data_IF_382647677321
#
_entry.id   IF_382647677321
#
_cell.length_a   1.000
_cell.length_b   1.000
_cell.length_c   1.000
_cell.angle_alpha   90.00
_cell.angle_beta   90.00
_cell.angle_gamma   90.00
#
_symmetry.space_group_name_H-M   'P 1'
#
loop_
_entity.id
_entity.type
_entity.pdbx_description
1 polymer ?
#
# COMPACT_ATOMS: atom_id res chain seq x y z
N UNK A 1 -23.65 -27.95 13.91
CA UNK A 1 -24.39 -26.50 13.75
C UNK A 1 -23.89 -25.26 14.08
N UNK A 2 -23.10 -24.71 13.00
CA UNK A 2 -22.46 -23.90 12.93
C UNK A 2 -23.09 -22.30 13.15
N UNK A 3 -23.47 -21.34 13.42
CA UNK A 3 -24.36 -20.12 13.21
C UNK A 3 -23.14 -19.14 13.33
N UNK A 4 -23.15 -18.77 11.42
CA UNK A 4 -22.33 -17.93 11.37
C UNK A 4 -22.89 -16.47 11.58
N UNK A 5 -21.85 -15.92 12.35
CA UNK A 5 -22.52 -14.52 12.80
C UNK A 5 -22.08 -13.79 11.68
N UNK A 6 -23.08 -12.42 11.25
CA UNK A 6 -22.75 -11.84 9.90
C UNK A 6 -21.54 -10.77 10.49
N UNK A 7 -20.82 -10.79 9.14
CA UNK A 7 -20.21 -8.75 9.65
C UNK A 7 -20.98 -7.71 10.02
N UNK A 8 -22.16 -7.95 9.29
CA UNK A 8 -23.01 -6.38 9.60
C UNK A 8 -23.48 -6.73 10.92
N UNK A 9 -23.01 -7.59 11.81
CA UNK A 9 -23.70 -7.49 13.62
C UNK A 9 -22.62 -6.96 14.05
N UNK A 10 -21.28 -6.69 13.62
CA UNK A 10 -20.44 -6.02 14.21
C UNK A 10 -20.01 -4.42 14.15
N UNK A 11 -20.72 -4.36 12.58
CA UNK A 11 -20.60 -2.83 12.91
C UNK A 11 -21.96 -2.05 13.62
N UNK A 12 -23.06 -2.94 13.67
CA UNK A 12 -24.37 -2.31 14.66
C UNK A 12 -24.11 -2.43 16.25
N UNK A 13 -23.00 -3.30 16.96
CA UNK A 13 -23.51 -3.95 18.27
C UNK A 13 -22.16 -2.61 19.09
N UNK A 14 -21.44 -1.88 18.18
CA UNK A 14 -20.55 -0.78 18.90
C UNK A 14 -20.76 0.30 19.30
N UNK A 15 -22.97 0.49 18.82
CA UNK A 15 -23.43 1.70 18.58
C UNK A 15 -24.31 1.99 19.93
N UNK A 16 -24.25 1.57 20.95
CA UNK A 16 -25.15 1.91 22.03
C UNK A 16 -24.14 1.76 23.83
N UNK A 17 -23.12 2.71 24.23
CA UNK A 17 -22.99 2.77 25.30
C UNK A 17 -22.53 4.62 25.51
N UNK A 18 -23.37 5.40 26.02
CA UNK A 18 -22.84 6.73 26.68
C UNK A 18 -22.93 7.40 26.12
N UNK A 19 -23.50 8.92 25.98
CA UNK A 19 -23.30 10.55 25.56
C UNK A 19 -22.64 11.12 26.96
N UNK A 20 -21.52 11.59 26.96
CA UNK A 20 -21.21 12.54 27.57
C UNK A 20 -20.55 13.86 26.54
N UNK A 21 -21.24 14.96 26.49
CA UNK A 21 -21.12 16.30 25.90
C UNK A 21 -19.89 16.55 26.37
N UNK A 22 -19.15 17.09 25.60
CA UNK A 22 -18.11 18.30 25.90
C UNK A 22 -17.99 19.37 24.70
N UNK A 23 -18.63 20.59 24.94
CA UNK A 23 -19.06 20.99 23.91
C UNK A 23 -17.49 22.09 23.53
N UNK A 24 -17.42 21.71 22.46
CA UNK A 24 -16.17 22.88 21.81
C UNK A 24 -17.10 23.71 20.63
N UNK A 25 -17.87 24.60 21.13
CA UNK A 25 -18.28 25.70 20.20
C UNK A 25 -16.84 26.42 19.18
N UNK A 26 -16.67 26.39 18.49
CA UNK A 26 -16.06 27.23 17.33
C UNK A 26 -16.98 27.55 15.97
N UNK A 27 -17.91 27.72 15.92
CA UNK A 27 -18.45 28.02 14.79
C UNK A 27 -17.71 29.26 14.01
N UNK A 28 -17.23 28.50 12.69
CA UNK A 28 -16.48 29.71 11.56
C UNK A 28 -17.26 28.84 10.36
N UNK A 29 -17.82 29.53 10.14
CA UNK A 29 -18.24 29.95 8.90
C UNK A 29 -17.54 28.64 7.66
N UNK A 30 -18.78 27.59 7.81
CA UNK A 30 -19.17 26.59 6.57
C UNK A 30 -20.71 26.14 7.19
N UNK A 31 -21.38 26.53 5.73
CA UNK A 31 -22.98 26.29 5.80
C UNK A 31 -23.14 24.73 5.37
N UNK A 32 -22.08 24.17 5.10
CA UNK A 32 -22.65 22.90 4.62
C UNK A 32 -21.78 21.68 5.49
N UNK A 33 -22.23 20.38 6.00
CA UNK A 33 -21.27 19.74 7.11
C UNK A 33 -20.37 18.84 6.35
N UNK A 34 -19.42 18.41 6.83
CA UNK A 34 -17.89 17.89 6.10
C UNK A 34 -18.94 16.76 5.44
N UNK A 35 -18.38 16.29 4.03
CA UNK A 35 -18.75 14.95 3.81
C UNK A 35 -18.27 13.90 4.84
N UNK A 36 -19.29 12.92 4.97
CA UNK A 36 -18.58 11.66 6.02
C UNK A 36 -18.07 10.87 4.84
N UNK A 37 -17.03 10.09 5.62
CA UNK A 37 -15.90 9.08 4.91
C UNK A 37 -16.67 7.81 3.86
N UNK A 38 -18.29 7.72 3.96
CA UNK A 38 -18.37 6.92 3.03
C UNK A 38 -18.82 7.43 2.17
N UNK A 39 -19.46 9.10 2.11
CA UNK A 39 -19.01 9.87 0.69
C UNK A 39 -17.93 10.33 -0.22
N UNK A 40 -17.03 10.58 0.59
CA UNK A 40 -15.76 10.31 0.06
C UNK A 40 -15.09 8.92 -0.59
N UNK A 41 -15.87 8.25 -0.15
CA UNK A 41 -15.30 6.94 -0.74
C UNK A 41 -17.16 6.71 -2.15
N UNK A 42 -17.93 7.37 -2.17
CA UNK A 42 -18.91 7.30 -3.42
C UNK A 42 -18.19 8.43 -4.10
N UNK A 43 -17.21 9.50 -3.89
CA UNK A 43 -16.44 10.34 -5.16
C UNK A 43 -15.80 9.28 -5.44
N UNK A 44 -14.98 8.67 -4.77
CA UNK A 44 -13.66 8.19 -4.80
C UNK A 44 -14.23 6.89 -6.56
N UNK A 45 -15.28 6.12 -6.15
CA UNK A 45 -15.79 5.15 -6.64
C UNK A 45 -16.57 5.72 -8.44
N UNK A 46 -16.81 7.05 -8.38
CA UNK A 46 -17.37 7.27 -9.59
C UNK A 46 -16.55 7.94 -10.18
N UNK A 47 -15.01 8.82 -9.69
CA UNK A 47 -14.31 8.69 -10.57
C UNK A 47 -13.48 7.83 -11.24
N UNK A 48 -13.36 6.95 -10.02
CA UNK A 48 -12.74 5.22 -10.89
C UNK A 48 -13.80 5.09 -12.29
N UNK A 49 -14.77 5.23 -11.51
CA UNK A 49 -15.76 4.22 -12.60
C UNK A 49 -15.62 5.61 -14.31
N UNK A 50 -15.38 6.73 -14.08
CA UNK A 50 -15.50 7.35 -15.38
C UNK A 50 -14.10 6.86 -15.97
N UNK A 51 -12.94 6.54 -15.33
CA UNK A 51 -11.37 6.16 -15.60
C UNK A 51 -11.68 4.95 -16.07
N UNK A 52 -13.14 4.63 -16.31
CA UNK A 52 -13.10 2.97 -16.72
C UNK A 52 -12.94 1.69 -15.65
N UNK A 53 -12.87 2.20 -14.77
CA UNK A 53 -12.79 1.04 -13.51
C UNK A 53 -14.05 0.80 -12.63
N UNK A 54 -14.70 -0.26 -12.99
CA UNK A 54 -15.89 -1.08 -12.36
C UNK A 54 -15.69 -1.35 -11.07
N UNK A 55 -16.54 -0.59 -9.81
CA UNK A 55 -16.35 -1.06 -8.52
C UNK A 55 -17.35 -2.50 -8.61
N UNK A 56 -16.49 -3.62 -8.13
CA UNK A 56 -17.42 -4.68 -7.90
C UNK A 56 -16.73 -5.40 -6.87
N UNK A 57 -17.15 -6.98 -6.67
CA UNK A 57 -16.73 -7.46 -5.58
C UNK A 57 -15.06 -7.66 -5.04
N UNK A 58 -14.50 -7.47 -4.04
CA UNK A 58 -13.42 -7.48 -3.59
C UNK A 58 -12.92 -8.01 -1.99
N UNK A 59 -11.84 -9.40 -1.89
CA UNK A 59 -11.95 -9.70 -0.33
C UNK A 59 -10.97 -7.99 0.27
N UNK A 60 -10.77 -7.34 -0.24
CA UNK A 60 -9.34 -6.63 -0.11
C UNK A 60 -10.43 -5.18 0.52
N UNK A 61 -10.88 -4.57 -0.99
CA UNK A 61 -11.38 -3.02 -0.57
C UNK A 61 -12.48 -2.82 0.31
N UNK A 62 -12.50 -2.09 1.15
CA UNK A 62 -13.58 -1.74 2.21
C UNK A 62 -12.96 -0.73 3.59
N UNK A 63 -14.51 -0.74 4.18
CA UNK A 63 -14.20 -0.19 5.78
C UNK A 63 -13.54 -1.58 6.63
N UNK A 64 -12.37 -1.31 7.33
CA UNK A 64 -11.62 -1.95 8.17
C UNK A 64 -11.47 -0.95 9.03
N UNK A 65 -11.76 -0.06 9.74
CA UNK A 65 -11.68 0.31 11.00
C UNK A 65 -12.41 1.50 11.25
N UNK A 66 -13.00 1.71 11.94
CA UNK A 66 -13.89 2.98 12.43
C UNK A 66 -15.06 3.36 11.90
N UNK A 67 -16.07 4.10 11.63
CA UNK A 67 -17.52 3.90 11.44
C UNK A 67 -17.16 4.99 9.72
N UNK A 68 -17.73 4.63 9.36
CA UNK A 68 -18.20 5.36 7.63
C UNK A 68 -18.56 6.31 7.88
N UNK A 69 -19.79 6.80 8.67
CA UNK A 69 -20.44 7.94 8.76
C UNK A 69 -19.96 9.12 9.35
N UNK A 70 -18.18 8.85 10.05
CA UNK A 70 -17.50 9.43 10.75
C UNK A 70 -17.48 11.23 9.29
N UNK A 71 -17.65 12.54 9.77
CA UNK A 71 -17.39 13.59 8.86
C UNK A 71 -15.65 13.87 8.81
N UNK A 72 -15.64 13.85 7.80
CA UNK A 72 -14.01 13.98 7.00
C UNK A 72 -13.41 15.20 7.29
N UNK A 73 -12.32 15.85 8.11
CA UNK A 73 -12.59 17.15 8.33
C UNK A 73 -10.42 16.88 7.45
N UNK A 74 -10.13 15.78 7.52
CA UNK A 74 -8.90 15.56 6.33
C UNK A 74 -8.76 14.33 5.91
N UNK A 75 -8.05 13.94 4.79
CA UNK A 75 -7.50 12.56 4.26
C UNK A 75 -6.43 12.42 4.12
N UNK A 76 -5.79 11.51 5.15
CA UNK A 76 -4.47 10.52 4.54
C UNK A 76 -4.39 9.58 3.70
N UNK A 77 -3.12 9.41 2.84
CA UNK A 77 -3.22 8.04 1.98
C UNK A 77 -1.85 7.62 2.24
N UNK A 78 -2.07 6.42 2.74
CA UNK A 78 -0.46 5.65 3.00
C UNK A 78 -0.53 4.09 2.60
N UNK A 79 0.98 3.89 2.41
CA UNK A 79 0.74 2.12 2.02
C UNK A 79 0.04 1.36 2.98
N UNK A 80 0.40 1.28 4.43
CA UNK A 80 -0.56 0.44 5.37
C UNK A 80 -0.73 1.88 6.65
N UNK A 81 -1.89 1.29 7.32
CA UNK A 81 -2.38 2.16 8.13
C UNK A 81 -2.09 1.27 9.86
N UNK A 82 -0.74 1.35 10.02
CA UNK A 82 0.18 1.01 11.18
C UNK A 82 -0.07 2.33 12.70
N UNK A 83 -0.25 1.86 13.34
CA UNK A 83 -0.60 2.75 14.67
C UNK A 83 0.25 4.11 14.45
N UNK A 84 1.53 4.20 14.43
CA UNK A 84 2.25 5.09 14.01
C UNK A 84 1.80 5.58 12.58
N UNK A 85 1.42 4.88 11.66
CA UNK A 85 0.72 6.14 10.55
C UNK A 85 -0.55 6.43 11.36
N UNK A 86 -1.18 6.17 12.09
CA UNK A 86 -2.63 6.58 12.79
C UNK A 86 -2.33 7.74 13.57
N UNK A 87 -1.62 8.04 14.36
CA UNK A 87 -1.22 9.08 15.23
C UNK A 87 -0.47 10.32 14.33
N UNK A 88 0.87 9.57 13.13
CA UNK A 88 0.70 11.04 12.60
C UNK A 88 -0.51 11.68 11.73
N UNK A 89 -1.22 10.79 11.04
CA UNK A 89 -2.62 11.20 10.09
C UNK A 89 -3.41 12.02 11.46
N UNK A 90 -3.78 11.99 12.79
CA UNK A 90 -4.36 12.24 13.42
C UNK A 90 -3.19 13.61 14.29
N UNK A 91 -1.99 13.69 14.33
CA UNK A 91 -1.43 14.65 14.20
C UNK A 91 -1.45 15.92 13.27
N UNK A 92 -1.70 15.55 12.06
CA UNK A 92 -1.72 16.30 10.63
C UNK A 92 -3.34 16.92 10.33
N UNK A 93 -4.20 16.23 11.43
CA UNK A 93 -5.40 16.10 11.27
C UNK A 93 -6.37 15.87 10.22
N UNK A 94 -5.90 14.41 10.01
CA UNK A 94 -6.61 13.85 8.70
C UNK A 94 -7.09 12.28 9.79
N UNK A 95 -8.61 12.87 9.92
CA UNK A 95 -9.45 11.55 10.41
C UNK A 95 -10.03 10.56 9.31
N UNK A 96 -9.79 10.48 8.26
CA UNK A 96 -9.85 9.50 7.03
C UNK A 96 -8.85 8.88 6.29
N UNK A 97 -8.44 7.75 6.76
CA UNK A 97 -7.12 7.34 6.03
C UNK A 97 -7.48 6.48 4.92
N UNK A 98 -6.79 6.27 3.96
CA UNK A 98 -7.34 5.50 2.91
C UNK A 98 -6.32 4.55 2.68
N UNK A 99 -5.92 3.24 3.13
CA UNK A 99 -4.51 2.57 2.87
C UNK A 99 -4.71 1.63 1.96
N UNK A 100 -3.68 0.95 1.38
CA UNK A 100 -3.48 0.09 0.03
C UNK A 100 -3.56 -1.38 0.33
N UNK A 101 -2.78 -1.62 1.97
CA UNK A 101 -2.13 -3.26 2.68
C UNK A 101 -3.44 -2.72 3.84
N UNK A 102 -3.48 -3.92 4.34
CA UNK A 102 -4.16 -4.27 5.76
C UNK A 102 -4.17 -3.43 6.93
N UNK A 103 -4.90 -3.22 7.46
CA UNK A 103 -4.95 -2.41 8.66
C UNK A 103 -4.61 -3.57 9.98
N UNK A 104 -4.68 -4.97 9.67
CA UNK A 104 -4.58 -5.95 11.14
C UNK A 104 -3.70 -7.04 10.55
N UNK A 105 -2.51 -7.21 10.20
CA UNK A 105 -1.66 -8.06 9.69
C UNK A 105 -1.45 -8.82 9.02
N UNK A 106 -2.86 -9.00 8.49
CA UNK A 106 -3.25 -10.28 7.46
C UNK A 106 -3.90 -9.66 6.09
N UNK A 107 -3.23 -10.28 5.13
CA UNK A 107 -3.92 -9.86 3.68
C UNK A 107 -5.68 -9.26 3.55
N UNK A 108 -5.87 -10.39 4.16
CA UNK A 108 -7.69 -10.51 4.14
C UNK A 108 -8.07 -9.88 5.98
N UNK A 109 -7.19 -8.92 6.51
CA UNK A 109 -7.69 -8.36 7.51
C UNK A 109 -8.85 -9.19 8.79
N UNK A 110 -8.49 -10.34 8.74
CA UNK A 110 -9.57 -11.55 9.69
C UNK A 110 -9.41 -10.42 11.19
N UNK A 111 -10.15 -9.95 11.55
CA UNK A 111 -10.05 -9.12 12.91
C UNK A 111 -11.03 -10.02 14.12
N UNK A 112 -11.77 -10.95 13.75
CA UNK A 112 -12.17 -11.98 14.31
C UNK A 112 -11.17 -12.68 15.01
N UNK A 113 -9.93 -12.86 14.14
CA UNK A 113 -8.65 -13.87 15.06
C UNK A 113 -7.79 -13.07 15.88
N UNK A 114 -7.72 -12.11 15.95
CA UNK A 114 -7.01 -10.97 16.53
C UNK A 114 -7.88 -9.75 17.56
N UNK A 115 -9.16 -9.68 17.60
CA UNK A 115 -10.33 -9.28 18.35
C UNK A 115 -9.72 -9.51 20.20
N UNK A 116 -8.93 -10.29 20.46
CA UNK A 116 -8.67 -10.72 21.94
C UNK A 116 -6.74 -9.96 21.84
N UNK A 117 -6.15 -9.69 20.80
CA UNK A 117 -4.92 -9.41 20.91
C UNK A 117 -4.59 -7.88 21.32
N UNK A 118 -3.64 -7.65 22.50
CA UNK A 118 -4.18 -6.17 23.11
C UNK A 118 -3.84 -5.24 22.30
N UNK A 119 -2.95 -5.40 21.07
CA UNK A 119 -2.19 -4.30 20.07
C UNK A 119 -3.67 -4.09 19.13
N UNK A 120 -4.23 -5.02 18.69
CA UNK A 120 -5.54 -5.00 17.71
C UNK A 120 -6.73 -4.19 18.57
N UNK A 121 -6.78 -4.61 20.19
CA UNK A 121 -7.82 -3.46 20.98
C UNK A 121 -7.34 -2.73 21.03
N UNK A 122 -5.97 -1.97 21.14
CA UNK A 122 -5.17 -0.43 21.21
C UNK A 122 -5.40 0.29 19.89
N UNK A 123 -5.53 -0.17 18.91
CA UNK A 123 -5.26 0.03 17.73
C UNK A 123 -6.88 0.87 17.45
N UNK A 124 -7.86 -0.18 17.29
CA UNK A 124 -9.17 0.32 17.77
C UNK A 124 -9.53 1.12 18.72
N UNK A 125 -9.50 1.17 19.38
CA UNK A 125 -9.99 2.00 20.58
C UNK A 125 -8.98 3.58 20.07
N UNK A 126 -7.72 3.38 19.56
CA UNK A 126 -7.39 5.02 19.46
C UNK A 126 -8.55 5.64 18.26
N UNK A 127 -8.57 4.39 17.43
CA UNK A 127 -9.27 5.13 15.95
C UNK A 127 -10.74 5.84 16.59
N UNK A 128 -11.51 4.71 17.70
CA UNK A 128 -12.72 5.46 18.19
C UNK A 128 -12.91 6.66 18.45
N UNK A 129 -11.57 6.67 19.86
CA UNK A 129 -11.78 8.03 20.78
C UNK A 129 -11.11 9.38 19.69
N UNK A 130 -10.47 8.74 18.48
CA UNK A 130 -10.26 10.11 17.89
C UNK A 130 -11.51 10.34 16.47
N UNK A 131 -11.79 9.92 16.34
CA UNK A 131 -13.60 9.46 15.62
C UNK A 131 -12.66 9.43 14.16
N UNK A 132 -11.15 8.40 13.93
CA UNK A 132 -11.01 8.39 12.87
C UNK A 132 -11.47 7.02 11.89
N UNK A 133 -11.76 7.21 10.94
CA UNK A 133 -12.10 6.15 9.75
C UNK A 133 -10.77 5.55 9.20
N UNK A 134 -10.79 3.94 8.80
CA UNK A 134 -9.91 3.84 7.82
C UNK A 134 -10.43 2.89 6.55
N UNK A 135 -10.09 3.07 5.39
CA UNK A 135 -10.93 2.37 4.36
C UNK A 135 -9.36 2.16 3.60
N UNK A 136 -9.68 0.71 2.59
CA UNK A 136 -8.94 -0.36 2.43
C UNK A 136 -9.19 -0.04 0.49
N UNK A 137 -8.48 0.16 -0.43
CA UNK A 137 -8.51 0.54 -1.69
C UNK A 137 -7.06 -0.18 -2.35
N UNK A 138 -7.19 -1.34 -2.32
CA UNK A 138 -6.30 -2.49 -2.98
C UNK A 138 -6.47 -2.67 -4.69
N UNK A 139 -7.50 -3.57 -4.47
CA UNK A 139 -8.00 -4.01 -6.06
C UNK A 139 -8.35 -3.60 -6.97
N UNK A 140 -8.94 -2.23 -6.70
CA UNK A 140 -9.59 -1.47 -7.78
C UNK A 140 -8.81 -0.09 -8.00
N UNK A 141 -7.66 0.46 -7.09
CA UNK A 141 -6.75 1.43 -7.10
C UNK A 141 -5.70 0.52 -8.30
N UNK A 142 -5.12 -0.71 -8.12
CA UNK A 142 -4.70 -1.57 -9.13
C UNK A 142 -4.82 -1.88 -11.04
N UNK A 143 -6.57 -1.98 -10.99
CA UNK A 143 -7.53 -1.96 -12.16
C UNK A 143 -7.68 -0.46 -12.64
N UNK A 144 -6.74 0.46 -12.54
CA UNK A 144 -6.69 1.68 -13.03
C UNK A 144 -5.23 1.53 -14.01
N UNK A 145 -5.81 2.44 -15.44
CA UNK A 145 -4.22 1.99 -16.52
C UNK A 145 -3.73 3.65 -16.73
N UNK A 146 -2.52 4.04 -16.42
CA UNK A 146 -1.25 2.41 -15.72
C UNK A 146 -2.14 2.23 -14.30
N UNK A 147 -1.49 0.96 -13.74
CA UNK A 147 -1.61 0.63 -12.26
C UNK A 147 -0.40 2.11 -11.59
N UNK A 148 -1.08 2.57 -10.88
CA UNK A 148 -0.98 3.49 -9.64
C UNK A 148 0.16 3.45 -9.11
N UNK A 149 0.28 2.06 -8.62
CA UNK A 149 1.35 1.45 -7.85
C UNK A 149 2.68 1.59 -8.50
N UNK A 150 2.56 0.70 -9.60
CA UNK A 150 4.17 0.91 -10.53
C UNK A 150 4.02 1.65 -10.89
N UNK A 151 3.65 2.23 -11.70
CA UNK A 151 3.83 3.73 -11.94
C UNK A 151 4.31 4.48 -11.30
N UNK A 152 3.79 4.69 -9.87
CA UNK A 152 4.30 5.36 -9.14
C UNK A 152 6.23 4.88 -8.66
N UNK A 153 6.13 4.05 -8.47
CA UNK A 153 7.41 3.31 -8.43
C UNK A 153 8.35 3.30 -9.67
N UNK A 154 7.76 3.89 -10.55
CA UNK A 154 8.94 3.88 -12.26
C UNK A 154 8.83 5.37 -12.13
N UNK A 155 7.96 6.34 -11.39
CA UNK A 155 8.54 7.78 -11.21
C UNK A 155 9.60 7.89 -10.29
N UNK A 156 9.59 7.00 -9.09
CA UNK A 156 10.17 7.45 -8.28
C UNK A 156 11.54 6.77 -8.71
N UNK A 157 12.18 5.48 -9.18
CA UNK A 157 13.24 5.30 -9.89
C UNK A 157 13.88 6.12 -11.06
N UNK A 158 12.84 7.39 -10.99
CA UNK A 158 13.58 8.05 -12.30
C UNK A 158 13.30 6.92 -14.04
N UNK A 159 12.79 6.05 -14.10
CA UNK A 159 12.44 4.78 -14.71
C UNK A 159 11.59 5.13 -15.76
N UNK A 160 10.28 5.87 -15.49
CA UNK A 160 9.01 6.05 -16.11
C UNK A 160 9.25 5.72 -17.51
N UNK A 161 10.39 6.52 -18.76
CA UNK A 161 10.34 6.31 -19.87
C UNK A 161 10.46 4.72 -20.41
N UNK A 162 11.45 3.91 -19.43
CA UNK A 162 12.12 2.62 -19.51
C UNK A 162 10.36 1.08 -19.56
N UNK A 163 9.39 1.68 -18.52
CA UNK A 163 8.73 1.37 -17.90
C UNK A 163 7.64 1.21 -19.02
N UNK A 164 7.37 -0.05 -19.44
CA UNK A 164 6.53 -1.30 -20.24
C UNK A 164 5.24 -1.74 -19.37
N UNK A 165 4.23 -1.05 -19.57
CA UNK A 165 3.36 -0.64 -19.10
C UNK A 165 2.06 -1.52 -19.05
N UNK A 166 2.27 -1.96 -20.99
CA UNK A 166 0.70 -2.60 -21.31
C UNK A 166 1.04 -4.09 -21.39
N UNK A 167 2.60 -4.52 -21.14
CA UNK A 167 3.06 -5.63 -21.46
C UNK A 167 2.70 -6.96 -20.22
N UNK A 168 2.84 -8.03 -20.01
CA UNK A 168 2.97 -9.28 -19.47
C UNK A 168 4.42 -10.20 -19.48
N UNK A 169 5.16 -10.35 -18.28
CA UNK A 169 4.90 -9.34 -17.30
C UNK A 169 5.31 -7.87 -17.81
N UNK A 170 5.27 -7.40 -16.59
CA UNK A 170 5.35 -5.34 -16.33
C UNK A 170 7.10 -5.69 -16.38
N UNK A 171 8.13 -4.71 -17.16
CA UNK A 171 9.15 -4.60 -16.86
C UNK A 171 9.56 -2.99 -17.08
N UNK A 172 10.89 -2.90 -16.86
CA UNK A 172 11.60 -1.63 -17.32
C UNK A 172 12.66 -2.66 -18.42
N UNK A 173 12.89 -1.57 -19.49
CA UNK A 173 14.00 -1.57 -20.38
C UNK A 173 14.53 -0.62 -20.47
N UNK A 174 16.31 -0.87 -19.30
CA UNK A 174 16.88 0.16 -18.46
C UNK A 174 18.22 0.30 -19.59
N UNK A 175 19.09 1.20 -19.84
CA UNK A 175 19.98 1.30 -20.50
C UNK A 175 21.36 0.19 -19.73
N UNK A 176 22.01 -0.53 -20.31
CA UNK A 176 22.74 -2.16 -19.98
C UNK A 176 23.47 -1.38 -18.51
N UNK A 177 23.34 -1.53 -17.34
CA UNK A 177 23.99 -1.80 -16.85
C UNK A 177 24.49 -2.77 -15.54
N UNK A 178 25.08 -3.13 -14.57
CA UNK A 178 25.37 -4.48 -13.67
C UNK A 178 24.30 -4.83 -13.12
N UNK A 179 24.04 -5.61 -12.59
CA UNK A 179 23.20 -5.89 -11.02
C UNK A 179 23.64 -5.23 -10.19
N UNK A 180 24.66 -4.92 -9.76
CA UNK A 180 25.08 -3.98 -8.35
C UNK A 180 24.73 -2.57 -8.69
N UNK A 181 25.01 -2.09 -9.86
CA UNK A 181 24.51 -1.09 -10.39
C UNK A 181 23.23 -0.50 -10.14
N UNK A 182 21.83 -1.18 -10.44
CA UNK A 182 20.54 -1.42 -10.60
C UNK A 182 20.15 -1.56 -9.07
N UNK A 183 21.21 -2.54 -8.14
CA UNK A 183 20.59 -2.60 -6.97
C UNK A 183 21.19 -1.02 -6.14
N UNK A 184 22.26 -0.39 -6.63
CA UNK A 184 22.61 0.68 -5.87
C UNK A 184 21.77 1.79 -6.45
N UNK A 185 21.40 2.14 -7.57
CA UNK A 185 20.32 2.96 -8.26
C UNK A 185 19.10 2.60 -7.41
N UNK A 186 18.49 2.01 -7.62
CA UNK A 186 17.19 1.07 -6.59
C UNK A 186 17.62 1.81 -5.25
N UNK A 187 18.29 2.20 -4.05
CA UNK A 187 18.85 2.21 -2.81
C UNK A 187 18.60 3.80 -2.94
N UNK A 188 19.51 4.17 -3.88
CA UNK A 188 19.59 5.35 -3.53
C UNK A 188 18.01 6.30 -4.09
N UNK A 189 17.87 5.86 -4.88
CA UNK A 189 16.39 6.61 -4.75
C UNK A 189 14.89 6.09 -4.51
N UNK A 190 14.64 5.23 -3.99
CA UNK A 190 14.16 5.04 -2.55
C UNK A 190 14.16 5.43 -1.23
N UNK A 191 15.38 5.90 -1.25
CA UNK A 191 16.29 5.90 -0.13
C UNK A 191 16.10 5.10 1.37
N UNK A 192 16.67 3.86 1.15
CA UNK A 192 16.66 2.19 1.54
C UNK A 192 17.49 1.54 1.56
N UNK A 193 17.93 1.30 2.67
CA UNK A 193 19.11 1.35 2.76
C UNK A 193 18.70 -0.70 3.13
N UNK A 194 17.84 -1.57 2.97
CA UNK A 194 17.53 -3.11 2.85
C UNK A 194 16.96 -3.62 1.48
N UNK A 195 18.03 -3.60 0.93
CA UNK A 195 17.95 -3.75 -0.51
C UNK A 195 18.76 -5.73 -0.41
N UNK A 196 18.43 -6.42 -1.00
CA UNK A 196 18.38 -7.94 -1.11
C UNK A 196 19.10 -8.22 -2.23
N UNK A 197 20.29 -8.63 -2.60
CA UNK A 197 20.72 -9.18 -4.34
C UNK A 197 21.38 -10.60 -4.36
N UNK A 198 20.38 -11.05 -4.79
CA UNK A 198 20.86 -12.70 -5.21
C UNK A 198 21.21 -12.75 -6.98
N UNK A 199 22.31 -13.02 -7.14
CA UNK A 199 22.67 -13.09 -8.96
C UNK A 199 24.18 -12.98 -8.85
N UNK A 200 25.12 -12.73 -10.07
CA UNK A 200 26.43 -12.54 -10.07
C UNK A 200 26.31 -10.82 -9.96
N UNK A 201 27.08 -10.16 -8.87
CA UNK A 201 27.35 -8.84 -9.37
C UNK A 201 27.36 -7.91 -10.59
N UNK A 202 28.51 -8.93 -11.33
CA UNK A 202 28.42 -7.95 -12.88
C UNK A 202 27.45 -8.60 -13.55
N UNK A 203 26.80 -9.65 -13.66
CA UNK A 203 25.65 -9.84 -14.55
C UNK A 203 25.23 -8.36 -15.37
N UNK A 204 25.10 -8.62 -16.49
CA UNK A 204 24.79 -7.25 -17.53
C UNK A 204 23.54 -7.52 -17.47
N UNK A 205 22.65 -6.08 -17.03
CA UNK A 205 21.48 -6.01 -16.90
C UNK A 205 20.79 -5.30 -17.73
N UNK A 206 19.32 -5.44 -18.42
CA UNK A 206 18.78 -4.20 -19.48
C UNK A 206 17.11 -4.69 -19.54
N UNK A 207 17.00 -5.55 -18.84
CA UNK A 207 15.25 -5.63 -18.45
C UNK A 207 15.25 -6.51 -17.12
N UNK A 208 14.05 -5.81 -16.41
CA UNK A 208 13.65 -5.89 -14.97
C UNK A 208 12.81 -6.19 -14.76
N UNK A 209 12.07 -7.28 -14.47
CA UNK A 209 10.67 -7.53 -14.17
C UNK A 209 10.29 -7.03 -13.00
N UNK A 210 9.28 -6.22 -13.48
CA UNK A 210 8.32 -5.50 -11.89
C UNK A 210 7.37 -6.61 -11.63
N UNK A 211 7.36 -7.07 -10.10
CA UNK A 211 6.03 -7.96 -9.50
C UNK A 211 6.08 -8.02 -8.07
N UNK A 212 5.08 -8.49 -7.99
CA UNK A 212 4.83 -8.49 -6.70
C UNK A 212 6.15 -9.43 -5.47
N UNK A 213 5.09 -10.24 -4.46
CA UNK A 213 5.83 -10.95 -3.71
C UNK A 213 5.68 -12.24 -4.00
N UNK A 214 5.00 -13.28 -4.20
CA UNK A 214 4.41 -14.26 -4.67
C UNK A 214 5.28 -15.03 -5.89
N UNK A 215 6.13 -16.35 -5.97
CA UNK A 215 6.71 -17.10 -6.80
C UNK A 215 6.01 -17.19 -7.90
N UNK A 216 4.42 -17.22 -8.38
CA UNK A 216 3.92 -17.17 -9.64
C UNK A 216 3.46 -15.72 -9.77
N UNK A 217 3.98 -14.64 -9.34
CA UNK A 217 4.52 -13.32 -9.71
C UNK A 217 5.96 -13.30 -10.38
N UNK A 218 6.66 -13.84 -9.60
CA UNK A 218 7.87 -13.64 -9.66
C UNK A 218 8.40 -14.67 -11.32
N UNK A 219 8.13 -16.00 -11.06
CA UNK A 219 8.22 -16.60 -12.44
C UNK A 219 8.67 -16.32 -13.99
N UNK A 220 7.25 -15.50 -14.21
CA UNK A 220 7.32 -15.15 -15.51
C UNK A 220 7.95 -14.26 -15.56
N UNK A 221 8.85 -12.77 -14.48
CA UNK A 221 9.46 -11.76 -14.50
C UNK A 221 11.09 -12.81 -14.72
N UNK A 222 11.30 -13.50 -14.46
CA UNK A 222 12.48 -14.48 -14.11
C UNK A 222 12.70 -15.27 -15.44
N UNK A 223 11.58 -15.72 -16.08
CA UNK A 223 11.71 -16.04 -17.30
C UNK A 223 11.97 -15.30 -18.46
N UNK A 224 11.29 -14.07 -18.74
CA UNK A 224 11.10 -13.22 -19.40
C UNK A 224 12.53 -11.97 -19.25
N UNK A 225 12.76 -11.51 -17.82
CA UNK A 225 14.01 -9.88 -17.96
C UNK A 225 14.94 -10.93 -17.41
N UNK A 226 16.19 -10.51 -17.45
CA UNK A 226 17.59 -10.35 -16.90
C UNK A 226 17.49 -10.83 -15.06
N UNK A 227 16.59 -9.50 -14.79
CA UNK A 227 16.44 -9.43 -13.26
C UNK A 227 15.07 -9.54 -12.91
N UNK A 228 14.55 -10.20 -11.70
CA UNK A 228 13.90 -9.55 -11.14
C UNK A 228 13.06 -8.73 -10.24
N UNK A 229 12.54 -7.32 -9.84
CA UNK A 229 12.31 -6.21 -9.13
C UNK A 229 11.14 -6.97 -7.94
N UNK A 230 11.20 -7.30 -6.87
CA UNK A 230 10.61 -7.93 -6.30
C UNK A 230 10.06 -7.41 -4.52
N UNK A 231 9.46 -6.93 -4.06
CA UNK A 231 8.18 -6.70 -2.84
C UNK A 231 9.25 -8.24 -1.88
N UNK A 232 8.81 -7.98 -0.71
CA UNK A 232 9.14 -9.34 -0.25
C UNK A 232 8.90 -10.67 -0.15
N UNK A 233 9.11 -11.52 -0.31
CA UNK A 233 9.62 -12.95 -1.02
C UNK A 233 9.53 -14.17 -0.32
N UNK A 234 9.26 -15.52 -0.04
CA UNK A 234 9.66 -16.64 0.90
C UNK A 234 10.94 -16.94 0.06
N UNK A 235 12.39 -16.79 1.19
CA UNK A 235 13.38 -17.15 0.99
C UNK A 235 13.49 -18.61 -0.22
N UNK A 236 12.89 -19.46 0.97
CA UNK A 236 13.05 -21.07 0.17
C UNK A 236 12.30 -21.51 -0.78
N UNK A 237 11.07 -20.23 -2.08
CA UNK A 237 10.63 -20.17 -3.03
C UNK A 237 11.45 -19.50 -4.42
N UNK A 238 11.66 -18.19 -3.92
CA UNK A 238 12.01 -17.71 -5.41
C UNK A 238 13.38 -17.43 -4.87
N UNK A 239 14.45 -17.55 -4.45
CA UNK A 239 15.85 -17.23 -3.71
C UNK A 239 16.57 -18.99 -3.84
N UNK A 240 15.96 -19.71 -3.63
CA UNK A 240 16.40 -21.12 -4.22
C UNK A 240 15.87 -21.61 -5.81
N UNK A 241 14.87 -21.32 -5.82
CA UNK A 241 14.58 -21.20 -7.11
C UNK A 241 15.91 -20.80 -8.29
N UNK A 242 16.03 -19.30 -7.61
CA UNK A 242 16.86 -19.11 -8.84
C UNK A 242 18.42 -19.17 -8.52
N UNK A 243 18.25 -19.84 -7.06
CA UNK A 243 20.01 -20.36 -6.91
C UNK A 243 20.10 -21.80 -8.04
N UNK A 244 18.69 -22.33 -8.15
CA UNK A 244 18.86 -23.74 -9.01
C UNK A 244 19.08 -23.04 -10.61
N UNK A 245 18.21 -22.32 -10.84
CA UNK A 245 18.39 -21.58 -12.50
C UNK A 245 19.97 -20.87 -12.46
N UNK A 246 20.47 -20.38 -11.35
CA UNK A 246 22.00 -19.98 -11.69
C UNK A 246 23.51 -21.65 -11.85
N UNK A 247 23.13 -22.43 -10.93
CA UNK A 247 24.04 -23.57 -11.15
C UNK A 247 23.46 -24.81 -12.59
N UNK A 248 21.93 -24.38 -13.21
CA UNK A 248 22.24 -24.76 -14.62
C UNK A 248 22.52 -23.80 -15.75
N UNK A 249 23.07 -22.89 -14.95
CA UNK A 249 23.82 -22.12 -15.78
C UNK A 249 23.36 -20.55 -16.19
N UNK A 250 22.12 -20.61 -16.06
CA UNK A 250 20.73 -19.40 -16.32
C UNK A 250 21.80 -18.09 -15.84
N UNK A 251 21.61 -16.85 -16.66
CA UNK A 251 22.13 -15.50 -16.31
C UNK A 251 21.18 -14.56 -15.66
N UNK A 252 20.52 -14.86 -14.25
CA UNK A 252 19.93 -14.50 -13.94
C UNK A 252 19.99 -13.47 -12.22
N UNK A 253 19.29 -12.82 -11.97
CA UNK A 253 19.49 -11.97 -10.60
C UNK A 253 17.81 -11.75 -9.92
N UNK A 254 17.77 -11.60 -8.69
CA UNK A 254 16.54 -10.64 -7.97
C UNK A 254 17.27 -9.71 -7.24
N UNK A 255 16.44 -8.82 -7.22
CA UNK A 255 16.92 -7.70 -5.93
C UNK A 255 15.64 -7.65 -5.09
N UNK A 256 15.42 -7.71 -4.35
CA UNK A 256 14.39 -7.48 -3.51
C UNK A 256 14.76 -6.58 -2.03
N UNK A 257 13.91 -5.80 -1.89
CA UNK A 257 13.09 -4.55 -1.53
C UNK A 257 12.11 -4.46 -0.45
N UNK A 258 11.83 -3.87 0.27
CA UNK A 258 10.40 -4.05 1.44
C UNK A 258 9.65 -4.05 0.68
N UNK A 259 7.99 -4.24 1.18
CA UNK A 259 6.80 -4.37 0.30
C UNK A 259 6.44 -2.72 0.17
N UNK A 260 6.56 -2.28 1.65
CA UNK A 260 5.92 -0.71 0.86
C UNK A 260 7.22 -0.34 0.44
N UNK A 261 8.48 0.03 0.39
CA UNK A 261 9.69 0.46 -0.99
C UNK A 261 8.96 0.29 -2.07
N UNK A 262 8.33 -0.88 -2.15
CA UNK A 262 7.85 -1.03 -3.90
C UNK A 262 6.52 -0.31 -4.17
N UNK A 263 5.42 -0.25 -2.92
CA UNK A 263 4.44 0.32 -3.35
C UNK A 263 3.67 1.50 -2.76
N UNK A 264 4.49 1.74 -2.16
CA UNK A 264 3.82 3.12 -1.08
C UNK A 264 3.80 4.35 -1.96
N UNK A 265 5.01 4.63 -2.83
CA UNK A 265 4.73 5.50 -4.38
C UNK A 265 3.37 5.42 -5.04
N UNK A 266 2.63 4.65 -4.87
CA UNK A 266 1.20 4.43 -5.19
C UNK A 266 0.35 5.41 -4.94
N UNK A 267 0.56 5.09 -3.47
CA UNK A 267 -0.11 6.14 -2.43
C UNK A 267 -0.29 7.60 -2.62
N UNK A 268 1.30 7.52 -2.50
CA UNK A 268 1.49 9.54 -2.99
C UNK A 268 0.58 9.81 -4.05
N UNK A 269 0.73 9.39 -5.40
CA UNK A 269 -0.09 9.19 -6.25
C UNK A 269 -1.25 9.13 -6.20
N UNK A 270 -1.82 8.12 -5.43
CA UNK A 270 -3.34 8.39 -4.34
C UNK A 270 -3.71 9.66 -3.80
N UNK A 271 -2.91 10.31 -2.77
CA UNK A 271 -2.92 11.74 -2.56
C UNK A 271 -3.11 12.46 -4.01
N UNK A 272 -2.15 12.96 -4.54
CA UNK A 272 -2.29 13.60 -5.94
C UNK A 272 -3.43 13.69 -6.75
N UNK A 273 -3.83 12.55 -6.88
CA UNK A 273 -5.29 12.05 -7.58
C UNK A 273 -6.41 12.37 -6.88
N UNK A 274 -6.30 12.49 -5.76
CA UNK A 274 -7.58 12.55 -4.67
C UNK A 274 -7.53 14.38 -4.71
N UNK A 275 -6.98 15.18 -4.36
CA UNK A 275 -6.51 16.46 -4.25
C UNK A 275 -8.16 17.10 -5.37
N UNK A 276 -8.01 17.00 -6.44
CA UNK A 276 -8.94 17.58 -7.34
C UNK A 276 -10.50 16.90 -6.68
N UNK A 277 -10.61 15.58 -6.42
CA UNK A 277 -12.14 15.18 -6.05
C UNK A 277 -12.46 15.67 -5.22
N UNK A 278 -11.76 15.80 -3.69
CA UNK A 278 -12.39 16.27 -2.76
C UNK A 278 -11.38 18.06 -2.35
N UNK A 279 -11.28 18.95 -3.06
CA UNK A 279 -11.27 20.40 -3.33
C UNK A 279 -11.22 20.85 -2.00
N UNK A 280 -12.36 20.68 -1.32
CA UNK A 280 -12.24 21.47 -0.01
C UNK A 280 -11.65 20.87 1.37
N UNK A 281 -10.80 19.75 0.98
CA UNK A 281 -10.91 18.42 1.95
C UNK A 281 -9.42 18.75 2.20
N UNK A 282 -8.03 18.78 2.70
CA UNK A 282 -6.90 18.56 3.05
C UNK A 282 -6.39 17.28 2.77
N UNK A 283 -5.87 16.98 1.75
CA UNK A 283 -5.65 15.41 1.17
C UNK A 283 -3.78 15.75 1.44
N UNK A 284 -3.14 14.39 2.29
CA UNK A 284 -1.85 14.26 2.64
C UNK A 284 -1.54 12.48 2.39
N UNK A 285 -0.22 12.80 1.96
CA UNK A 285 0.34 11.31 2.05
C UNK A 285 1.24 11.18 3.09
N UNK A 286 0.92 10.59 3.97
CA UNK A 286 1.95 9.47 5.02
C UNK A 286 2.20 8.54 4.54
N UNK A 287 3.68 8.47 4.23
CA UNK A 287 4.76 7.33 4.05
C UNK A 287 4.92 6.55 5.18
N UNK A 288 4.80 5.16 4.97
CA UNK A 288 4.38 4.27 6.08
C UNK A 288 5.73 4.18 6.63
N UNK A 289 6.80 4.10 5.82
CA UNK A 289 8.29 3.65 6.06
C UNK A 289 8.71 2.15 5.72
N UNK A 290 10.05 2.19 5.50
CA UNK A 290 10.50 0.78 5.43
C UNK A 290 10.90 0.09 7.17
N UNK A 291 10.27 -0.70 7.58
CA UNK A 291 10.59 -1.31 9.30
C UNK A 291 11.72 -1.53 9.19
N UNK A 292 12.39 -2.13 8.27
CA UNK A 292 13.70 -2.75 8.25
C UNK A 292 15.00 -2.14 8.92
N UNK A 293 15.74 -2.70 9.90
CA UNK A 293 16.79 -1.57 10.32
C UNK A 293 18.08 -2.48 9.76
N UNK A 294 19.24 -1.70 8.96
CA UNK A 294 20.02 -2.53 8.53
C UNK A 294 21.58 -2.10 9.45
N UNK A 295 21.88 -2.88 10.18
CA UNK A 295 23.06 -2.68 11.36
C UNK A 295 23.79 -2.37 10.94
N UNK A 296 24.60 -1.25 11.17
CA UNK A 296 26.37 -1.00 10.82
C UNK A 296 27.42 -2.07 10.59
N UNK A 297 27.36 -2.64 9.54
CA UNK A 297 28.95 -3.16 9.76
C UNK A 297 30.00 -2.75 10.33
N UNK A 298 30.61 -2.65 11.76
CA UNK A 298 31.35 -2.47 12.30
C UNK A 298 32.56 -3.07 11.72
N UNK A 299 33.36 -2.13 11.14
CA UNK A 299 34.99 -2.52 10.58
C UNK A 299 35.41 -2.78 11.95
#
# INVERSE_FOLDING_TARGET
>A
MQTGVSRRRFVQSAGTALAAAASFSRAGAWGRSNPTAAEVVELIKKKLAVEGVIWGPSAFDGFHLGDPNTPVIGVATTFESTFDVLKRALAAKKNFVITHESTFWDGFDPVEVMLHDPVCQAKIRFAEENHMAVWRIHDHWHRRKPDPIFAGLARKLEWTSYYSLDTRPRHYEIPEMSLEEVARHIQSKLGTRNVVVVGDPGLRVKTIGDCAHILSSVLPALRACDVALVGETPEYATFEYLRDAMALGMKKGVVMISHEALEEWGMETCAEWLKPIVPEIPVEWIPTGDPFQVPPIRG
#
